data_IF_283462172004
#
_entry.id   IF_283462172004
#
_cell.length_a   1.000
_cell.length_b   1.000
_cell.length_c   1.000
_cell.angle_alpha   90.00
_cell.angle_beta   90.00
_cell.angle_gamma   90.00
#
_symmetry.space_group_name_H-M   'P 1'
#
loop_
_entity.id
_entity.type
_entity.pdbx_description
1 polymer ?
#
# COMPACT_ATOMS: atom_id res chain seq x y z
N UNK A 1 -7.61 -18.81 1.02
CA UNK A 1 -8.96 -19.74 0.96
C UNK A 1 -8.97 -20.98 0.14
N UNK A 2 -9.15 -22.19 0.75
CA UNK A 2 -9.87 -23.14 -0.25
C UNK A 2 -10.82 -23.99 -0.08
N UNK A 3 -11.43 -24.72 -0.95
CA UNK A 3 -12.99 -25.01 -0.72
C UNK A 3 -12.13 -26.54 -1.43
N UNK A 4 -11.51 -27.61 -1.85
CA UNK A 4 -11.18 -28.59 -2.18
C UNK A 4 -10.96 -28.85 -3.73
N UNK A 5 -11.14 -28.04 -4.51
CA UNK A 5 -10.51 -28.38 -5.51
C UNK A 5 -9.32 -28.02 -5.75
N UNK A 6 -8.66 -28.26 -7.18
CA UNK A 6 -7.57 -28.01 -7.42
C UNK A 6 -6.90 -26.56 -8.24
N UNK A 7 -8.01 -25.20 -7.47
CA UNK A 7 -7.78 -23.82 -7.91
C UNK A 7 -8.16 -23.40 -6.45
N UNK A 8 -7.21 -22.21 -6.09
CA UNK A 8 -7.70 -21.24 -4.50
C UNK A 8 -8.98 -20.61 -5.00
N UNK A 9 -9.85 -21.01 -4.01
CA UNK A 9 -11.25 -20.48 -3.71
C UNK A 9 -11.45 -18.85 -3.94
N UNK A 10 -10.00 -18.37 -2.74
CA UNK A 10 -9.99 -17.13 -2.64
C UNK A 10 -8.54 -16.52 -2.44
N UNK A 11 -7.55 -16.37 -3.17
CA UNK A 11 -6.24 -15.47 -2.72
C UNK A 11 -6.65 -14.09 -2.39
N UNK A 12 -6.50 -13.50 -1.43
CA UNK A 12 -6.33 -11.96 -0.80
C UNK A 12 -4.59 -11.76 -0.47
N UNK A 13 -4.09 -11.18 -1.35
CA UNK A 13 -2.90 -10.05 -1.50
C UNK A 13 -3.04 -9.06 -0.20
N UNK A 14 -1.99 -9.09 0.78
CA UNK A 14 -1.88 -8.13 1.55
C UNK A 14 -0.39 -6.98 1.26
N UNK A 15 -0.75 -5.82 0.60
CA UNK A 15 0.53 -5.35 0.39
C UNK A 15 0.84 -4.36 1.54
N UNK A 16 2.00 -4.07 1.59
CA UNK A 16 2.33 -2.99 2.51
C UNK A 16 2.66 -1.62 2.23
N UNK A 17 2.27 -1.38 0.89
CA UNK A 17 2.04 0.05 0.82
C UNK A 17 0.90 0.38 1.13
N UNK A 18 0.03 -0.53 0.87
CA UNK A 18 -1.65 -0.21 1.15
C UNK A 18 -1.71 0.64 2.63
N UNK A 19 -1.01 0.00 3.32
CA UNK A 19 -0.90 0.46 4.68
C UNK A 19 -0.21 1.83 4.69
N UNK A 20 1.41 1.72 4.11
CA UNK A 20 1.64 2.59 3.95
C UNK A 20 1.56 4.04 3.53
N UNK A 21 0.66 3.88 2.50
CA UNK A 21 -0.39 5.13 1.79
C UNK A 21 -1.47 5.65 2.60
N UNK A 22 -2.03 5.02 3.27
CA UNK A 22 -3.07 4.96 4.32
C UNK A 22 -2.23 6.09 5.58
N UNK A 23 -0.95 5.51 5.75
CA UNK A 23 -0.12 6.20 6.78
C UNK A 23 -0.06 7.87 6.40
N UNK A 24 0.11 8.50 5.00
CA UNK A 24 0.69 9.24 4.33
C UNK A 24 -0.02 10.50 4.97
N UNK A 25 -1.34 10.35 5.18
CA UNK A 25 -2.08 11.68 5.95
C UNK A 25 -1.39 11.90 6.98
N UNK A 26 -1.15 11.11 7.85
CA UNK A 26 -0.33 11.15 9.46
C UNK A 26 0.88 11.88 9.10
N UNK A 27 1.73 11.50 8.39
CA UNK A 27 3.27 11.92 8.14
C UNK A 27 3.20 13.26 7.04
N UNK A 28 2.39 13.66 6.30
CA UNK A 28 2.54 14.95 5.72
C UNK A 28 1.84 16.03 6.40
N UNK A 29 1.24 15.86 7.49
CA UNK A 29 0.33 17.59 8.64
C UNK A 29 1.56 17.62 8.96
N UNK A 30 1.54 18.61 8.56
CA UNK A 30 2.34 20.21 9.20
C UNK A 30 3.78 20.06 8.28
N UNK A 31 3.89 19.33 7.42
CA UNK A 31 4.75 19.69 6.02
C UNK A 31 4.31 20.27 4.94
N UNK A 32 5.31 20.61 4.16
CA UNK A 32 4.87 21.71 2.70
C UNK A 32 4.74 20.76 1.82
N UNK A 33 3.69 20.81 0.67
CA UNK A 33 3.71 20.14 -0.73
C UNK A 33 4.80 19.54 -1.03
N UNK A 34 5.86 20.11 -1.02
CA UNK A 34 6.89 19.93 -1.52
C UNK A 34 7.90 18.33 -0.65
N UNK A 35 7.38 18.43 0.40
CA UNK A 35 8.09 17.02 1.07
C UNK A 35 7.23 16.18 1.00
N UNK A 36 5.98 16.20 0.06
CA UNK A 36 4.92 14.78 -0.36
C UNK A 36 5.75 13.94 -0.82
N UNK A 37 6.45 14.38 -1.91
CA UNK A 37 7.48 13.54 -2.99
C UNK A 37 8.81 12.82 -1.96
N UNK A 38 9.20 13.36 -1.26
CA UNK A 38 10.48 12.86 -0.03
C UNK A 38 9.64 11.64 0.49
N UNK A 39 8.06 12.20 1.32
CA UNK A 39 7.79 10.77 2.13
C UNK A 39 7.10 9.88 1.37
N UNK A 40 6.55 10.45 0.43
CA UNK A 40 6.08 9.02 -0.54
C UNK A 40 7.68 8.18 -0.94
N UNK A 41 8.96 8.63 -1.71
CA UNK A 41 10.42 7.85 -1.83
C UNK A 41 10.55 7.03 -0.70
N UNK A 42 10.39 8.29 0.50
CA UNK A 42 11.21 7.00 1.65
C UNK A 42 10.18 5.73 2.37
N UNK A 43 8.92 5.72 1.91
CA UNK A 43 8.06 4.42 1.87
C UNK A 43 8.26 3.47 0.88
N UNK A 44 8.72 3.78 0.05
CA UNK A 44 8.92 3.01 -1.44
C UNK A 44 7.43 2.23 -1.77
N UNK A 45 6.49 3.41 -1.82
CA UNK A 45 5.41 2.44 -2.50
C UNK A 45 5.17 2.37 -3.85
N UNK A 46 4.98 0.77 -4.45
CA UNK A 46 4.70 0.55 -5.97
C UNK A 46 3.35 0.48 -6.07
N UNK A 47 2.88 1.73 -7.01
CA UNK A 47 1.04 1.62 -7.21
C UNK A 47 1.05 0.55 -8.08
N UNK A 48 1.17 -0.66 -7.97
CA UNK A 48 1.12 -2.25 -8.77
C UNK A 48 0.91 -3.40 -7.79
N UNK A 49 1.09 -2.43 -6.35
CA UNK A 49 0.79 -3.93 -4.95
C UNK A 49 -0.31 -3.35 -4.40
N UNK A 50 -0.76 -2.04 -4.39
CA UNK A 50 -2.06 -1.24 -4.07
C UNK A 50 -2.88 -1.32 -4.52
N UNK A 51 -2.84 -1.88 -5.59
CA UNK A 51 -4.23 -1.12 -6.62
C UNK A 51 -4.62 -3.01 -6.69
N UNK A 52 -4.93 -3.86 -6.07
CA UNK A 52 -4.91 -5.16 -6.27
C UNK A 52 -5.92 -5.77 -4.97
#
# INVERSE_FOLDING_TARGET
>A
VSDGTNKPYRCKLRAPGFAHLQAMDFLCRGHMLADVTAVLGSLDIVFGEVDR
#
